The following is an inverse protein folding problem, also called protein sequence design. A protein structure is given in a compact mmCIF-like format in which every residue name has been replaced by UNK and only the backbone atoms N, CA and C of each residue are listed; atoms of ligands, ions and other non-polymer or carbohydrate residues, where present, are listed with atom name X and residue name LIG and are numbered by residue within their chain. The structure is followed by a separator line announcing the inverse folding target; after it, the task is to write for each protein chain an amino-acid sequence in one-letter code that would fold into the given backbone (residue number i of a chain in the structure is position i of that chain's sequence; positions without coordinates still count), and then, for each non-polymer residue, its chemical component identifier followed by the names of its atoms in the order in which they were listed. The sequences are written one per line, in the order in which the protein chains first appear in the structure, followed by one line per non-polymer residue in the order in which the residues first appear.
data_IF_657083733801
#
_entry.id   IF_657083733801
#
_cell.length_a   1.000
_cell.length_b   1.000
_cell.length_c   1.000
_cell.angle_alpha   90.00
_cell.angle_beta   90.00
_cell.angle_gamma   90.00
#
_symmetry.space_group_name_H-M   'P 1'
#
loop_
_entity.id
_entity.type
_entity.pdbx_description
1 polymer ?
#
# COMPACT_ATOMS: atom_id res chain seq x y z
N UNK A 1 12.85 26.77 22.16
CA UNK A 1 12.21 27.35 21.89
C UNK A 1 11.77 26.80 20.22
N UNK A 2 12.60 27.83 19.76
CA UNK A 2 11.82 27.35 17.78
C UNK A 2 12.31 25.98 17.52
N UNK A 3 13.42 25.36 18.10
CA UNK A 3 13.78 23.95 16.99
C UNK A 3 12.99 23.09 17.74
N UNK A 4 12.18 22.97 18.86
CA UNK A 4 11.16 22.07 19.31
C UNK A 4 9.96 22.15 18.79
N UNK A 5 9.81 23.37 18.23
CA UNK A 5 8.13 23.49 17.87
C UNK A 5 8.67 23.05 16.04
N UNK A 6 9.76 23.34 15.04
CA UNK A 6 10.10 22.68 13.88
C UNK A 6 10.20 20.94 13.91
N UNK A 7 10.69 20.77 15.18
CA UNK A 7 10.73 18.83 15.15
C UNK A 7 9.48 18.54 15.22
N UNK A 8 8.02 18.81 16.35
CA UNK A 8 6.74 18.35 16.07
C UNK A 8 6.15 18.79 14.83
N UNK A 9 6.54 20.22 13.81
CA UNK A 9 6.18 20.29 12.69
C UNK A 9 6.10 19.37 11.37
N UNK A 10 7.85 18.62 11.52
CA UNK A 10 8.19 18.11 10.70
C UNK A 10 7.56 16.11 11.12
N UNK A 11 7.40 15.75 12.29
CA UNK A 11 7.05 14.60 12.92
C UNK A 11 5.92 15.10 12.46
N UNK A 12 4.73 15.59 12.45
CA UNK A 12 3.62 15.81 11.84
C UNK A 12 3.36 15.73 10.68
N UNK A 13 4.12 16.43 9.86
CA UNK A 13 4.25 16.17 8.51
C UNK A 13 4.32 14.74 7.85
N UNK A 14 5.48 13.99 8.27
CA UNK A 14 5.77 12.55 8.14
C UNK A 14 4.42 11.51 8.52
N UNK A 15 4.03 11.66 9.33
CA UNK A 15 2.75 11.03 10.04
C UNK A 15 1.39 11.58 8.40
N UNK A 16 1.30 12.48 8.71
CA UNK A 16 0.55 12.94 7.10
C UNK A 16 1.14 12.42 5.99
N UNK A 17 2.06 12.38 5.70
CA UNK A 17 2.22 12.02 4.54
C UNK A 17 2.52 10.43 4.45
N UNK A 18 2.36 9.35 5.41
CA UNK A 18 2.60 7.84 5.22
C UNK A 18 1.01 8.00 5.39
N UNK A 19 0.64 8.52 6.15
CA UNK A 19 -1.27 8.14 5.93
C UNK A 19 -2.36 8.78 5.09
N UNK A 20 -1.68 9.70 3.88
CA UNK A 20 -1.95 9.82 2.57
C UNK A 20 -1.22 8.57 1.53
N UNK A 21 -0.17 8.27 1.76
CA UNK A 21 0.35 7.12 1.12
C UNK A 21 -0.29 5.82 1.14
N UNK A 22 -0.95 5.51 2.65
CA UNK A 22 -2.13 4.28 2.96
C UNK A 22 -3.71 4.72 2.23
N UNK A 23 -4.08 5.82 2.54
CA UNK A 23 -4.87 6.47 1.51
C UNK A 23 -4.97 6.17 -0.21
N UNK A 24 -3.91 6.08 -0.60
CA UNK A 24 -3.55 5.72 -2.01
C UNK A 24 -3.69 4.51 -2.21
N UNK A 25 -2.84 4.36 -1.54
CA UNK A 25 -3.21 2.39 -1.74
C UNK A 25 -4.36 1.41 -1.53
N UNK A 26 -5.85 2.60 -0.27
CA UNK A 26 -6.44 1.98 -0.36
C UNK A 26 -7.66 2.62 -1.56
N UNK A 27 -7.77 3.57 -1.98
CA UNK A 27 -7.84 3.87 -3.86
C UNK A 27 -7.65 2.83 -4.63
N UNK A 28 -6.91 2.87 -5.03
CA UNK A 28 -6.02 2.11 -6.01
C UNK A 28 -6.39 0.50 -5.47
N UNK A 29 -6.53 -0.36 -4.00
CA UNK A 29 -7.16 -1.37 -4.47
C UNK A 29 -8.86 -1.04 -4.54
N UNK A 30 -9.29 -0.74 -4.02
CA UNK A 30 -10.75 -0.10 -4.44
C UNK A 30 -11.25 -0.64 -5.77
N UNK A 31 -10.51 0.37 -6.62
CA UNK A 31 -10.54 0.67 -8.09
C UNK A 31 -10.89 -0.73 -8.83
N UNK A 32 -9.09 -1.61 -8.17
CA UNK A 32 -8.92 -2.79 -9.17
C UNK A 32 -9.98 -3.69 -8.54
N UNK A 33 -10.84 -3.43 -7.42
CA UNK A 33 -12.06 -4.35 -7.11
C UNK A 33 -13.28 -3.78 -7.48
N UNK A 34 -13.09 -2.66 -7.85
CA UNK A 34 -14.04 -1.94 -8.59
C UNK A 34 -14.40 -2.87 -10.19
N UNK A 35 -13.40 -2.79 -10.84
CA UNK A 35 -13.20 -3.33 -12.67
C UNK A 35 -12.79 -4.67 -12.15
N UNK A 36 -12.39 -5.64 -11.15
CA UNK A 36 -12.91 -7.18 -11.10
C UNK A 36 -14.15 -7.44 -10.83
N UNK A 37 -14.55 -6.73 -10.38
CA UNK A 37 -16.44 -6.84 -9.86
C UNK A 37 -17.48 -6.83 -11.04
N UNK A 38 -17.12 -5.70 -12.05
CA UNK A 38 -17.81 -5.25 -13.35
C UNK A 38 -17.44 -6.39 -14.45
N UNK A 39 -16.12 -7.19 -14.44
CA UNK A 39 -15.79 -7.97 -14.95
C UNK A 39 -16.71 -8.91 -14.91
N UNK A 40 -16.41 -9.61 -13.75
CA UNK A 40 -16.61 -10.59 -13.41
C UNK A 40 -18.71 -10.96 -13.46
N UNK A 41 -19.04 -9.68 -13.58
CA UNK A 41 -20.37 -9.43 -13.71
C UNK A 41 -20.85 -9.64 -14.98
N UNK A 42 -19.89 -8.95 -16.04
CA UNK A 42 -19.86 -9.56 -17.67
C UNK A 42 -20.32 -10.71 -17.96
N UNK A 43 -18.77 -11.34 -17.48
CA UNK A 43 -18.32 -12.95 -17.83
C UNK A 43 -19.68 -13.96 -16.77
N UNK A 44 -20.45 -13.53 -15.84
CA UNK A 44 -21.45 -14.26 -15.41
C UNK A 44 -22.57 -14.13 -16.30
N UNK A 45 -22.76 -12.86 -17.52
CA UNK A 45 -24.12 -13.14 -17.86
C UNK A 45 -23.83 -14.27 -19.65
N UNK A 46 -22.47 -14.39 -19.92
CA UNK A 46 -22.16 -14.96 -21.03
C UNK A 46 -22.14 -16.42 -20.29
N UNK A 47 -21.69 -17.07 -19.28
CA UNK A 47 -21.87 -18.30 -18.41
C UNK A 47 -23.88 -19.33 -17.91
N UNK A 48 -24.58 -18.10 -18.06
CA UNK A 48 -26.03 -18.48 -18.19
C UNK A 48 -26.36 -19.05 -19.45
N UNK A 49 -25.65 -18.94 -20.41
CA UNK A 49 -25.92 -19.68 -21.52
C UNK A 49 -24.86 -21.15 -21.46
N UNK A 50 -25.39 -22.65 -21.68
CA UNK A 50 -24.91 -23.86 -22.19
C UNK A 50 -23.73 -23.60 -23.05
N UNK A 51 -22.56 -24.39 -22.87
CA UNK A 51 -21.69 -24.37 -23.72
C UNK A 51 -21.77 -24.84 -25.03
N UNK A 52 -22.80 -25.88 -25.54
CA UNK A 52 -23.35 -25.85 -26.93
C UNK A 52 -24.21 -25.28 -27.18
N UNK A 53 -24.60 -24.35 -27.21
CA UNK A 53 -25.32 -22.99 -27.38
C UNK A 53 -24.69 -21.59 -27.33
N UNK A 54 -22.83 -21.93 -26.89
CA UNK A 54 -22.46 -20.88 -27.36
C UNK A 54 -21.65 -20.61 -28.51
N UNK A 55 -22.13 -19.09 -29.22
CA UNK A 55 -20.99 -18.86 -30.06
C UNK A 55 -19.58 -19.51 -30.22
N UNK A 56 -18.88 -19.24 -30.74
CA UNK A 56 -16.79 -18.93 -30.81
C UNK A 56 -16.92 -17.78 -30.60
N UNK A 57 -17.45 -16.54 -30.56
CA UNK A 57 -17.30 -15.03 -30.32
C UNK A 57 -17.50 -15.29 -28.93
N UNK A 58 -18.61 -16.22 -27.98
CA UNK A 58 -18.65 -15.22 -26.53
C UNK A 58 -17.86 -16.63 -25.53
N UNK A 59 -17.33 -17.81 -26.42
CA UNK A 59 -16.34 -18.52 -25.98
C UNK A 59 -15.17 -17.78 -25.67
N UNK A 60 -14.43 -17.10 -26.87
CA UNK A 60 -13.25 -16.11 -27.30
C UNK A 60 -13.39 -14.84 -26.02
N UNK A 61 -14.55 -14.40 -25.92
CA UNK A 61 -14.69 -13.50 -24.72
C UNK A 61 -14.87 -13.76 -23.49
N UNK A 62 -15.44 -15.25 -23.12
CA UNK A 62 -15.05 -15.11 -22.06
C UNK A 62 -13.67 -15.70 -21.71
N UNK A 63 -12.90 -16.15 -22.31
CA UNK A 63 -11.43 -16.53 -22.29
C UNK A 63 -10.76 -15.39 -21.87
N UNK A 64 -11.13 -13.88 -22.85
CA UNK A 64 -10.59 -12.69 -22.81
C UNK A 64 -10.65 -11.99 -20.96
N UNK A 65 -11.94 -12.09 -20.90
CA UNK A 65 -12.52 -11.94 -19.48
C UNK A 65 -11.75 -12.25 -18.22
N UNK A 66 -11.57 -14.06 -18.15
CA UNK A 66 -10.76 -14.65 -17.29
C UNK A 66 -9.40 -14.52 -17.58
N UNK A 67 -8.91 -14.19 -18.38
CA UNK A 67 -7.36 -13.35 -18.45
C UNK A 67 -7.09 -11.69 -18.13
N UNK A 68 -8.51 -11.17 -18.08
CA UNK A 68 -8.30 -9.49 -17.94
C UNK A 68 -8.78 -9.73 -15.94
N UNK A 69 -9.33 -10.38 -15.90
CA UNK A 69 -9.79 -10.36 -14.29
C UNK A 69 -8.48 -11.19 -13.19
N UNK A 70 -7.67 -12.46 -13.89
CA UNK A 70 -6.40 -12.51 -13.67
C UNK A 70 -5.18 -11.35 -13.91
N UNK A 71 -4.95 -10.90 -14.41
CA UNK A 71 -3.94 -9.76 -14.57
C UNK A 71 -4.15 -8.63 -13.39
N UNK A 72 -5.84 -8.16 -13.37
CA UNK A 72 -6.09 -6.96 -12.09
C UNK A 72 -6.09 -8.03 -11.23
N UNK A 73 -6.48 -9.34 -10.46
CA UNK A 73 -5.74 -10.11 -9.28
C UNK A 73 -4.16 -10.38 -9.05
N UNK A 74 -3.56 -10.45 -9.96
CA UNK A 74 -1.92 -10.32 -10.17
C UNK A 74 -1.75 -8.89 -9.65
N UNK A 75 -2.41 -7.94 -10.07
CA UNK A 75 -1.68 -6.51 -10.52
C UNK A 75 -2.42 -6.28 -8.18
N UNK A 76 -3.26 -6.80 -7.99
CA UNK A 76 -3.61 -6.30 -6.38
C UNK A 76 -2.96 -6.67 -5.72
N UNK A 77 -2.55 -8.25 -6.01
CA UNK A 77 -1.49 -9.00 -5.59
C UNK A 77 0.34 -8.04 -5.28
N UNK A 78 0.43 -7.80 -6.20
CA UNK A 78 1.70 -6.58 -5.95
C UNK A 78 1.53 -5.40 -5.51
N UNK A 79 0.16 -5.12 -5.36
CA UNK A 79 -0.65 -3.67 -4.62
C UNK A 79 0.44 -4.47 -2.44
N UNK A 80 -0.79 -5.52 -2.54
CA UNK A 80 -0.33 -5.79 -0.99
C UNK A 80 1.22 -6.11 -0.53
N UNK A 81 1.91 -7.00 -1.54
CA UNK A 81 3.65 -6.76 -1.37
C UNK A 81 4.11 -5.67 -1.15
N UNK A 82 3.88 -4.62 -1.94
CA UNK A 82 4.43 -2.73 -2.01
C UNK A 82 4.13 -2.49 -0.53
N UNK A 83 2.29 -2.54 -0.24
CA UNK A 83 2.09 -1.74 1.46
C UNK A 83 2.94 -2.80 2.30
N UNK A 84 3.14 -3.70 1.80
CA UNK A 84 3.84 -4.76 3.49
C UNK A 84 5.09 -4.48 3.32
N UNK A 85 6.04 -4.05 2.48
CA UNK A 85 7.20 -3.64 1.94
C UNK A 85 7.28 -1.75 2.39
N UNK A 86 6.52 -1.38 2.33
CA UNK A 86 6.43 0.11 2.84
C UNK A 86 6.07 0.40 4.13
N UNK A 87 5.34 -0.61 4.78
CA UNK A 87 5.11 -0.63 6.46
C UNK A 87 6.59 -1.59 6.84
N UNK A 88 7.28 -2.28 6.61
CA UNK A 88 8.19 -2.46 7.22
C UNK A 88 10.08 -1.60 7.37
N UNK A 89 9.84 -0.89 6.08
CA UNK A 89 10.30 0.37 5.71
C UNK A 89 10.38 1.90 6.94
N UNK A 90 9.15 2.09 7.03
CA UNK A 90 8.16 2.62 8.02
C UNK A 90 9.22 2.67 9.57
N UNK A 91 8.75 1.34 9.92
CA UNK A 91 9.56 0.63 10.88
C UNK A 91 10.60 0.62 11.28
N UNK A 92 11.53 0.22 10.30
CA UNK A 92 12.68 0.43 10.53
C UNK A 92 13.15 2.05 10.48
N UNK A 93 12.76 2.89 9.75
CA UNK A 93 13.02 4.23 9.94
C UNK A 93 12.86 4.89 11.30
N UNK A 94 11.44 4.24 11.75
CA UNK A 94 11.22 4.90 13.37
C UNK A 94 12.35 4.46 14.34
N UNK A 95 12.43 3.07 14.20
CA UNK A 95 13.81 2.26 14.91
C UNK A 95 15.07 2.88 15.08
N UNK A 96 15.53 3.65 13.74
CA UNK A 96 17.06 4.08 13.66
C UNK A 96 16.73 5.78 14.23
N UNK A 97 15.84 6.62 13.95
CA UNK A 97 15.45 7.94 14.47
C UNK A 97 15.23 8.06 15.94
N UNK A 98 14.83 6.71 16.85
CA UNK A 98 14.72 6.54 18.03
C UNK A 98 16.35 6.67 18.75
N UNK A 99 16.77 5.22 18.06
CA UNK A 99 18.03 4.88 18.45
C UNK A 99 19.55 6.57 18.14
N UNK A 100 18.76 6.84 17.07
CA UNK A 100 19.82 8.23 17.09
C UNK A 100 19.41 9.05 18.33
N UNK A 101 17.85 9.98 18.80
CA UNK A 101 17.92 10.12 19.35
C UNK A 101 18.21 9.66 20.73
N UNK A 102 18.03 8.26 21.09
CA UNK A 102 18.81 8.17 21.96
C UNK A 102 20.49 7.91 22.63
N UNK A 103 21.28 7.00 21.28
CA UNK A 103 22.36 8.08 21.36
C UNK A 103 22.98 9.60 21.13
N UNK A 104 22.48 10.51 20.90
CA UNK A 104 22.41 12.03 21.47
C UNK A 104 22.05 12.43 22.24
N UNK A 105 21.39 11.67 23.45
CA UNK A 105 20.63 12.19 24.91
C UNK A 105 22.07 11.78 25.51
N UNK A 106 22.19 10.35 25.80
CA UNK A 106 23.34 9.53 26.65
C UNK A 106 24.53 10.14 25.84
N UNK A 107 24.87 10.84 24.90
CA UNK A 107 26.33 11.69 24.88
C UNK A 107 26.04 12.85 25.24
N UNK A 108 24.75 13.76 25.57
CA UNK A 108 24.88 14.97 26.25
C UNK A 108 24.91 14.94 27.56
N UNK A 109 24.23 13.75 28.04
CA UNK A 109 24.43 13.06 29.62
C UNK A 109 25.99 13.10 29.98
N UNK A 110 26.71 12.05 29.53
CA UNK A 110 28.24 12.49 29.32
C UNK A 110 28.66 13.42 29.62
N UNK A 111 28.75 13.84 28.73
CA UNK A 111 29.50 15.43 28.33
C UNK A 111 29.19 16.59 29.56
N UNK A 112 27.65 16.31 30.28
CA UNK A 112 27.25 17.38 31.57
C UNK A 112 28.31 16.54 32.48
N UNK A 113 27.99 15.33 32.56
CA UNK A 113 29.04 14.56 33.68
C UNK A 113 30.36 14.53 34.03
N UNK A 114 30.78 14.56 32.69
CA UNK A 114 32.78 14.89 32.39
C UNK A 114 33.28 15.93 32.60
N UNK A 115 32.12 17.08 33.00
CA UNK A 115 32.61 18.56 33.67
C UNK A 115 32.37 18.76 34.80
N UNK A 116 33.48 17.69 35.00
CA UNK A 116 33.99 18.17 36.94
C UNK A 116 35.53 18.33 36.38
#
# INVERSE_FOLDING_TARGET
LPQGELFRIERIREILVRRESELRYMMDDIQLCKEISRLKTELQKLLVLPENQKSNEEKQREEELVQQIHKLVETRDFLVDDVEFERLREREEDKEMAEFLQSKLSKSYLQRASGC
#
